data_IF_649367800240
#
_entry.id   IF_649367800240
#
_cell.length_a   1.000
_cell.length_b   1.000
_cell.length_c   1.000
_cell.angle_alpha   90.00
_cell.angle_beta   90.00
_cell.angle_gamma   90.00
#
_symmetry.space_group_name_H-M   'P 1'
#
loop_
_entity.id
_entity.type
_entity.pdbx_description
1 polymer ?
#
# COMPACT_ATOMS: atom_id res chain seq x y z
N UNK A 1 -3.35 1.00 -3.15
CA UNK A 1 -2.10 0.67 -3.37
C UNK A 1 -1.94 -0.82 -3.21
N UNK A 2 -2.59 -1.57 -2.57
CA UNK A 2 -3.07 -3.39 -2.70
C UNK A 2 -2.70 -3.88 -4.18
N UNK A 3 -4.03 -3.22 -4.78
CA UNK A 3 -3.62 -3.97 -6.10
C UNK A 3 -2.45 -3.69 -7.31
N UNK A 4 -1.80 -2.69 -7.44
CA UNK A 4 -1.17 -2.47 -7.98
C UNK A 4 0.07 -2.96 -7.64
N UNK A 5 0.13 -2.99 -6.05
CA UNK A 5 1.63 -3.95 -5.75
C UNK A 5 1.60 -5.25 -5.91
N UNK A 6 0.64 -5.83 -6.11
CA UNK A 6 0.22 -7.23 -6.16
C UNK A 6 0.16 -7.56 -7.52
N UNK A 7 -0.78 -6.78 -8.58
CA UNK A 7 -0.41 -7.29 -10.34
C UNK A 7 0.47 -6.60 -10.97
N UNK A 8 1.68 -5.72 -10.28
CA UNK A 8 2.39 -5.13 -11.11
C UNK A 8 3.70 -5.14 -10.20
N UNK A 9 4.60 -6.03 -9.99
CA UNK A 9 5.22 -5.83 -8.50
C UNK A 9 6.41 -5.23 -8.76
N UNK A 10 6.70 -5.26 -10.28
CA UNK A 10 8.02 -5.48 -10.59
C UNK A 10 8.44 -3.68 -11.37
N UNK A 11 7.06 -3.46 -11.76
CA UNK A 11 6.72 -1.80 -11.96
C UNK A 11 7.49 -0.72 -11.29
N UNK A 12 8.76 -0.05 -11.58
CA UNK A 12 9.29 1.49 -10.89
C UNK A 12 8.26 2.32 -11.20
N UNK A 13 7.68 2.29 -9.64
CA UNK A 13 7.39 4.10 -9.91
C UNK A 13 8.70 4.83 -9.47
N UNK A 14 8.18 6.21 -10.11
CA UNK A 14 8.92 7.64 -9.76
C UNK A 14 8.74 8.01 -8.73
N UNK A 15 8.93 7.98 -7.54
CA UNK A 15 8.47 8.87 -6.08
C UNK A 15 9.01 10.10 -6.46
N UNK A 16 8.37 11.33 -6.66
CA UNK A 16 8.27 12.90 -6.64
C UNK A 16 8.71 12.90 -5.31
N UNK A 17 9.41 13.41 -4.91
CA UNK A 17 9.64 14.03 -3.16
C UNK A 17 10.30 15.60 -3.42
N UNK A 18 9.92 16.18 -2.44
CA UNK A 18 10.29 17.32 -2.43
C UNK A 18 12.10 17.67 -2.65
N UNK A 19 13.07 16.68 -2.61
CA UNK A 19 14.22 17.01 -2.44
C UNK A 19 15.05 16.24 -4.08
N UNK A 20 14.55 15.10 -4.13
CA UNK A 20 15.00 13.78 -5.24
C UNK A 20 13.80 12.79 -5.71
N UNK A 21 13.56 13.16 -6.86
CA UNK A 21 12.74 12.11 -7.42
C UNK A 21 13.89 10.50 -7.53
N UNK A 22 13.07 9.56 -7.06
CA UNK A 22 13.37 8.11 -6.68
C UNK A 22 12.64 6.94 -7.46
N UNK A 23 13.57 5.97 -8.03
CA UNK A 23 12.65 5.22 -8.73
C UNK A 23 12.67 3.87 -7.01
N UNK A 24 11.24 3.14 -7.34
CA UNK A 24 10.91 2.09 -6.29
C UNK A 24 9.97 1.13 -6.96
N UNK A 25 10.25 -0.27 -6.67
CA UNK A 25 9.33 -1.37 -6.82
C UNK A 25 7.73 -1.05 -6.79
N UNK A 26 6.78 -1.16 -7.28
CA UNK A 26 5.23 -1.03 -6.65
C UNK A 26 5.08 -2.25 -5.49
N UNK A 27 6.13 -2.96 -5.33
CA UNK A 27 5.68 -4.07 -4.27
C UNK A 27 6.29 -3.34 -3.20
N UNK A 28 7.42 -2.95 -3.41
CA UNK A 28 8.23 -1.98 -1.89
C UNK A 28 7.71 -0.78 -1.96
N UNK A 29 6.99 -0.08 -2.52
CA UNK A 29 5.95 1.17 -2.41
C UNK A 29 5.04 0.72 -1.68
N UNK A 30 3.92 -0.24 -1.83
CA UNK A 30 3.40 -1.27 -1.40
C UNK A 30 3.40 -1.40 0.17
N UNK A 31 4.61 -2.45 0.71
CA UNK A 31 4.70 -2.67 1.85
C UNK A 31 5.75 -1.57 2.75
N UNK A 32 5.94 -0.62 2.10
CA UNK A 32 6.32 0.59 3.25
C UNK A 32 4.87 1.40 3.32
N UNK A 33 3.82 1.37 2.31
CA UNK A 33 2.93 1.99 2.59
C UNK A 33 2.15 0.89 3.50
N UNK A 34 1.88 -0.39 3.44
CA UNK A 34 1.61 -0.99 4.54
C UNK A 34 2.06 -0.65 5.71
N UNK A 35 3.33 -0.72 5.95
CA UNK A 35 4.12 -0.69 7.32
C UNK A 35 3.71 0.85 8.18
N UNK A 36 3.46 1.43 7.02
CA UNK A 36 3.49 3.01 7.87
C UNK A 36 2.20 3.70 8.43
N UNK A 37 1.48 2.68 7.41
CA UNK A 37 -0.20 2.98 8.11
C UNK A 37 -0.55 2.38 9.37
N UNK A 38 0.38 1.01 9.55
CA UNK A 38 -0.08 -0.07 10.76
C UNK A 38 0.52 1.29 11.86
N UNK A 39 2.24 1.39 11.51
CA UNK A 39 2.56 1.99 12.35
C UNK A 39 1.70 3.61 13.27
N UNK A 40 1.65 4.29 12.10
CA UNK A 40 0.62 5.80 12.32
C UNK A 40 -0.88 5.43 13.01
N UNK A 41 -1.39 3.90 12.59
CA UNK A 41 -2.54 3.98 13.46
C UNK A 41 -2.25 3.61 14.64
N UNK A 42 -1.40 3.07 14.77
CA UNK A 42 -0.80 2.58 16.38
C UNK A 42 -0.60 3.87 17.25
N UNK A 43 0.05 4.51 16.30
CA UNK A 43 0.80 6.19 16.90
C UNK A 43 -0.71 6.91 17.43
N UNK A 44 -1.89 6.80 16.78
CA UNK A 44 -3.00 7.75 16.71
C UNK A 44 -3.43 7.27 18.16
N UNK A 45 -3.06 6.38 18.47
CA UNK A 45 -4.10 5.42 20.33
C UNK A 45 -3.29 7.09 21.54
N UNK A 46 -2.24 7.45 21.15
CA UNK A 46 -1.54 8.52 22.46
C UNK A 46 -0.73 9.46 21.94
N UNK A 47 -0.62 9.99 20.52
CA UNK A 47 0.01 11.30 20.25
C UNK A 47 -0.65 11.94 19.25
N UNK A 48 -1.69 11.29 17.89
CA UNK A 48 -1.88 12.24 17.33
C UNK A 48 -3.49 11.60 16.82
N UNK A 49 -4.30 12.41 16.90
CA UNK A 49 -5.89 12.26 17.02
C UNK A 49 -6.24 11.93 14.82
N UNK A 50 -5.33 10.96 14.22
CA UNK A 50 -6.05 10.86 12.66
C UNK A 50 -5.74 9.13 12.42
N UNK A 51 -6.06 8.78 13.48
CA UNK A 51 -6.48 6.82 13.76
C UNK A 51 -7.22 6.78 12.15
N UNK A 52 -8.68 7.14 12.25
CA UNK A 52 -9.67 6.89 11.33
C UNK A 52 -8.79 6.62 10.29
N UNK A 53 -8.17 7.46 9.66
CA UNK A 53 -7.60 7.58 8.52
C UNK A 53 -6.40 6.57 7.91
N UNK A 54 -5.61 6.16 8.72
CA UNK A 54 -4.80 4.86 8.84
C UNK A 54 -5.51 3.70 9.04
N UNK A 55 -6.76 3.60 9.93
CA UNK A 55 -6.86 2.51 9.80
C UNK A 55 -7.98 2.14 8.37
N UNK A 56 -8.38 3.04 7.94
CA UNK A 56 -9.42 3.23 6.55
C UNK A 56 -7.93 2.67 5.47
N UNK A 57 -7.07 3.45 5.89
CA UNK A 57 -6.27 3.17 4.57
C UNK A 57 -5.70 1.52 5.05
N UNK A 58 -5.60 1.12 6.17
CA UNK A 58 -5.25 -0.41 6.18
C UNK A 58 -6.59 -1.68 5.57
N UNK A 59 -7.51 -1.09 5.96
CA UNK A 59 -8.80 -1.34 5.64
C UNK A 59 -8.68 -1.40 4.25
N UNK A 60 -8.87 -0.58 3.40
CA UNK A 60 -8.37 -0.27 2.07
C UNK A 60 -7.29 -1.86 1.04
N UNK A 61 -6.21 -1.30 1.92
CA UNK A 61 -5.31 -2.15 1.37
C UNK A 61 -5.66 -3.59 1.88
N UNK A 62 -6.40 -3.99 3.11
CA UNK A 62 -6.43 -5.35 2.52
C UNK A 62 -7.62 -5.77 2.37
N UNK A 63 -8.68 -5.08 1.48
CA UNK A 63 -9.75 -5.36 0.99
C UNK A 63 -9.14 -5.50 -0.71
N UNK A 64 -8.46 -4.38 -0.74
CA UNK A 64 -7.71 -4.82 -2.09
C UNK A 64 -6.38 -5.43 -2.50
N UNK A 65 -6.08 -6.10 -1.76
CA UNK A 65 -5.58 -7.55 -1.69
C UNK A 65 -6.30 -9.02 -1.92
N UNK A 66 -6.85 -8.46 -1.11
CA UNK A 66 -8.08 -9.69 -1.71
C UNK A 66 -9.17 -9.71 -2.57
N UNK A 67 -8.97 -8.28 -3.58
CA UNK A 67 -9.63 -8.39 -4.89
C UNK A 67 -8.52 -8.50 -5.95
N UNK A 68 -7.26 -8.06 -5.04
CA UNK A 68 -6.04 -8.48 -6.48
C UNK A 68 -5.73 -10.35 -6.39
N UNK A 69 -5.87 -10.88 -5.55
CA UNK A 69 -5.66 -12.05 -5.11
C UNK A 69 -6.90 -13.30 -5.72
N UNK A 70 -7.84 -12.90 -5.48
CA UNK A 70 -9.35 -13.25 -6.14
C UNK A 70 -8.96 -13.11 -7.87
N UNK A 71 -8.92 -11.60 -8.33
CA UNK A 71 -8.78 -11.29 -9.69
C UNK A 71 -7.71 -12.42 -9.98
N UNK A 72 -6.35 -12.75 -9.75
CA UNK A 72 -5.54 -13.35 -10.08
C UNK A 72 -5.83 -15.22 -10.13
N UNK A 73 -6.70 -15.19 -9.36
CA UNK A 73 -7.44 -16.76 -9.20
C UNK A 73 -8.39 -16.99 -10.19
N UNK A 74 -9.02 -16.07 -10.72
CA UNK A 74 -9.71 -16.18 -12.26
C UNK A 74 -9.21 -15.79 -12.95
N UNK A 75 -8.18 -15.00 -13.17
CA UNK A 75 -7.68 -14.76 -14.38
C UNK A 75 -6.35 -15.03 -14.33
N UNK A 76 -6.19 -17.10 -15.06
CA UNK A 76 -4.96 -17.62 -15.06
C UNK A 76 -3.58 -17.35 -15.88
N UNK A 77 -4.27 -16.10 -16.97
CA UNK A 77 -2.89 -15.58 -17.98
C UNK A 77 -2.40 -14.29 -17.54
N UNK A 78 -2.85 -13.60 -16.13
CA UNK A 78 -2.55 -12.41 -15.86
C UNK A 78 -1.49 -12.59 -14.81
#
# INVERSE_FOLDING_TARGET
>A
MAVYAILFPNIKLQVVTSKVPYKISARSFGLIYLITEIIYGLISFTTIPDGTAHFAHLGGFIAGAAFALLFKAFDKEF
#
